data_IF_758109345090
#
_entry.id   IF_758109345090
#
_cell.length_a   1.000
_cell.length_b   1.000
_cell.length_c   1.000
_cell.angle_alpha   90.00
_cell.angle_beta   90.00
_cell.angle_gamma   90.00
#
_symmetry.space_group_name_H-M   'P 1'
#
loop_
_entity.id
_entity.type
_entity.pdbx_description
1 polymer ?
#
# COMPACT_ATOMS: atom_id res chain seq x y z
N UNK A 1 2.90 -7.45 -14.75
CA UNK A 1 3.05 -6.52 -13.45
C UNK A 1 4.62 -5.99 -13.01
N UNK A 2 4.53 -4.90 -13.34
CA UNK A 2 5.42 -4.08 -12.77
C UNK A 2 5.67 -4.14 -11.01
N UNK A 3 6.33 -4.72 -10.21
CA UNK A 3 6.47 -4.98 -8.80
C UNK A 3 7.47 -3.43 -8.60
N UNK A 4 6.58 -3.06 -7.49
CA UNK A 4 6.89 -1.39 -7.13
C UNK A 4 7.15 -2.15 -5.45
N UNK A 5 7.58 -1.30 -5.20
CA UNK A 5 8.31 -1.63 -3.34
C UNK A 5 7.54 -0.66 -2.72
N UNK A 6 6.72 -1.14 -1.70
CA UNK A 6 5.73 -0.34 -0.57
C UNK A 6 5.93 -0.20 0.78
N UNK A 7 7.50 -0.49 0.98
CA UNK A 7 7.61 -0.84 2.16
C UNK A 7 7.25 -0.02 3.15
N UNK A 8 7.25 1.05 2.83
CA UNK A 8 7.05 2.11 3.54
C UNK A 8 6.71 3.39 2.58
N UNK A 9 5.24 3.75 3.22
CA UNK A 9 4.54 4.80 2.70
C UNK A 9 3.82 5.74 3.42
N UNK A 10 4.24 6.83 3.13
CA UNK A 10 4.38 8.27 4.38
C UNK A 10 2.93 9.14 3.81
N UNK A 11 2.27 9.11 5.19
CA UNK A 11 1.27 10.36 5.24
C UNK A 11 1.95 11.75 5.22
N UNK A 12 1.51 12.85 4.17
CA UNK A 12 2.10 13.76 4.22
C UNK A 12 0.60 14.75 3.96
N UNK A 13 0.93 15.57 5.08
CA UNK A 13 -0.65 16.44 5.22
C UNK A 13 -0.68 17.73 4.42
N UNK A 14 -1.73 17.59 3.17
CA UNK A 14 -1.67 18.61 1.64
C UNK A 14 -1.70 19.79 2.71
N UNK A 15 -2.37 20.62 3.52
CA UNK A 15 -2.24 21.86 4.00
C UNK A 15 -1.10 22.34 4.47
N UNK A 16 0.16 21.44 4.75
CA UNK A 16 1.63 22.07 4.92
C UNK A 16 2.99 21.99 3.74
N UNK A 17 2.54 22.93 2.93
CA UNK A 17 3.60 22.71 1.99
C UNK A 17 5.30 22.88 2.20
N UNK A 18 5.83 22.95 3.50
CA UNK A 18 6.38 22.83 4.12
C UNK A 18 6.63 20.99 3.86
N UNK A 19 6.09 20.66 4.13
CA UNK A 19 6.08 19.12 4.97
C UNK A 19 5.99 18.36 3.33
N UNK A 20 4.61 18.70 2.30
CA UNK A 20 5.19 18.77 0.74
C UNK A 20 6.35 18.55 0.29
N UNK A 21 6.83 19.59 0.07
CA UNK A 21 8.62 20.14 0.08
C UNK A 21 9.72 18.77 0.70
N UNK A 22 9.41 18.72 1.99
CA UNK A 22 10.58 18.01 2.48
C UNK A 22 10.19 16.52 2.19
N UNK A 23 9.20 15.91 1.86
CA UNK A 23 8.83 14.86 1.07
C UNK A 23 9.49 14.11 0.02
N UNK A 24 10.09 15.18 -0.74
CA UNK A 24 10.53 14.56 -1.92
C UNK A 24 12.27 14.03 -1.73
N UNK A 25 12.68 14.16 -0.32
CA UNK A 25 14.14 14.27 0.19
C UNK A 25 13.94 13.16 0.66
N UNK A 26 12.85 12.32 1.61
CA UNK A 26 12.43 11.34 2.04
C UNK A 26 12.67 9.85 1.86
N UNK A 27 13.60 9.12 2.46
CA UNK A 27 13.82 7.51 1.92
C UNK A 27 13.09 6.72 1.54
N UNK A 28 11.50 7.15 1.88
CA UNK A 28 10.29 6.05 2.00
C UNK A 28 9.75 5.95 0.26
N UNK A 29 9.14 4.70 0.27
CA UNK A 29 8.78 4.19 -1.14
C UNK A 29 8.12 5.18 -1.82
N UNK A 30 6.86 4.97 -0.99
CA UNK A 30 5.75 6.10 -1.58
C UNK A 30 5.50 7.29 -0.69
N UNK A 31 4.56 7.96 -1.05
CA UNK A 31 4.10 8.91 -0.13
C UNK A 31 2.35 9.47 -0.65
N UNK A 32 1.76 9.02 0.50
CA UNK A 32 0.48 9.60 0.36
C UNK A 32 0.37 11.33 1.17
N UNK A 33 -0.45 11.49 -0.06
CA UNK A 33 -0.78 13.28 0.15
C UNK A 33 -1.84 13.88 0.22
N UNK A 34 -2.11 13.84 1.67
CA UNK A 34 -3.49 13.82 2.32
C UNK A 34 -4.73 15.00 2.70
N UNK A 35 -5.69 14.82 1.97
CA UNK A 35 -6.92 15.93 1.89
C UNK A 35 -8.25 15.34 3.07
N UNK A 36 -7.36 14.29 3.87
CA UNK A 36 -8.52 13.84 4.72
C UNK A 36 -8.18 14.41 6.15
N UNK A 37 -7.78 13.50 7.02
CA UNK A 37 -8.07 13.73 8.31
C UNK A 37 -6.92 14.86 9.26
N UNK A 38 -6.11 14.32 8.47
CA UNK A 38 -4.60 15.79 8.63
C UNK A 38 -4.81 17.26 8.06
N UNK A 39 -6.25 17.30 7.52
CA UNK A 39 -6.79 18.45 7.04
C UNK A 39 -8.10 19.14 7.45
N UNK A 40 -8.15 20.20 8.40
CA UNK A 40 -8.92 20.80 8.86
C UNK A 40 -10.44 21.57 7.41
N UNK A 41 -11.53 21.53 7.74
CA UNK A 41 -12.29 21.48 6.51
C UNK A 41 -12.44 22.82 6.12
N UNK A 42 -12.21 24.21 6.50
CA UNK A 42 -12.05 25.12 5.84
C UNK A 42 -10.27 25.03 5.23
N UNK A 43 -9.40 24.45 5.36
CA UNK A 43 -8.06 24.17 4.87
C UNK A 43 -8.42 23.11 3.61
N UNK A 44 -9.31 22.45 3.51
CA UNK A 44 -9.44 21.59 2.39
C UNK A 44 -9.27 21.99 0.84
N UNK A 45 -10.02 23.54 0.33
CA UNK A 45 -9.85 24.17 -0.74
C UNK A 45 -7.93 24.48 -1.03
N UNK A 46 -7.39 24.70 0.09
CA UNK A 46 -6.05 25.11 -0.49
C UNK A 46 -5.44 24.17 -0.49
N UNK A 47 -5.48 23.06 0.76
CA UNK A 47 -4.54 21.81 0.48
C UNK A 47 -5.05 20.87 -0.82
N UNK A 48 -5.84 21.03 -1.85
CA UNK A 48 -6.04 20.92 -3.01
C UNK A 48 -5.44 21.54 -3.80
N UNK A 49 -5.25 22.92 -3.86
CA UNK A 49 -4.27 23.44 -4.53
C UNK A 49 -2.80 23.40 -4.35
N UNK A 50 -2.68 22.97 -3.34
CA UNK A 50 -0.96 22.72 -2.71
C UNK A 50 -0.34 21.16 -3.11
N UNK A 51 -1.48 20.54 -3.08
CA UNK A 51 -1.14 18.90 -4.03
C UNK A 51 -0.81 18.96 -5.11
N UNK A 52 -1.87 19.93 -5.94
CA UNK A 52 -1.82 19.81 -7.68
C UNK A 52 -0.77 20.44 -7.51
N UNK A 53 0.13 21.70 -6.99
CA UNK A 53 1.16 22.11 -7.49
C UNK A 53 2.36 21.16 -7.12
N UNK A 54 2.11 20.67 -6.35
CA UNK A 54 3.41 19.78 -5.67
C UNK A 54 3.78 18.82 -6.65
N UNK A 55 2.43 17.67 -7.15
CA UNK A 55 2.29 16.70 -7.77
C UNK A 55 2.98 17.61 -9.45
N UNK A 56 2.40 18.26 -10.12
CA UNK A 56 3.11 19.41 -10.91
C UNK A 56 4.34 19.59 -11.33
N UNK A 57 4.93 20.01 -10.06
CA UNK A 57 6.26 20.41 -9.73
C UNK A 57 7.36 18.87 -9.77
N UNK A 58 6.63 18.01 -9.72
CA UNK A 58 7.16 16.92 -9.59
C UNK A 58 8.65 16.67 -8.48
N UNK A 59 9.67 15.85 -8.82
CA UNK A 59 10.75 15.81 -8.07
C UNK A 59 10.64 14.79 -6.83
N UNK A 60 9.91 13.62 -6.79
CA UNK A 60 9.71 12.85 -5.66
C UNK A 60 10.27 11.49 -6.49
N UNK A 61 11.10 11.88 -7.48
CA UNK A 61 12.00 10.81 -8.22
C UNK A 61 10.98 9.53 -8.69
N UNK A 62 11.43 8.07 -8.53
CA UNK A 62 11.18 6.82 -8.27
C UNK A 62 9.38 6.70 -7.78
N UNK A 63 9.37 7.41 -6.39
CA UNK A 63 8.42 7.08 -5.63
C UNK A 63 6.93 7.04 -5.98
N UNK A 64 5.96 6.23 -5.35
CA UNK A 64 4.90 6.37 -5.98
C UNK A 64 3.99 7.75 -5.24
N UNK A 65 3.35 7.84 -5.83
CA UNK A 65 2.74 8.95 -5.53
C UNK A 65 1.20 8.74 -5.55
N UNK A 66 0.67 8.75 -4.07
CA UNK A 66 -1.51 8.76 -3.66
C UNK A 66 -1.40 10.17 -3.33
N UNK A 67 -2.50 10.29 -3.82
CA UNK A 67 -3.36 11.33 -3.35
C UNK A 67 -4.94 10.39 -2.17
N UNK A 68 -4.66 10.90 -1.11
CA UNK A 68 -6.06 10.49 0.00
C UNK A 68 -6.58 11.50 -0.05
N UNK A 69 -8.22 11.15 -0.78
CA UNK A 69 -9.35 11.90 -1.20
C UNK A 69 -10.03 11.81 0.34
N UNK A 70 -11.11 12.97 -0.04
CA UNK A 70 -11.84 12.62 1.15
C UNK A 70 -13.33 11.11 0.95
N UNK A 71 -13.65 11.06 2.47
CA UNK A 71 -14.81 9.31 1.72
C UNK A 71 -16.12 9.87 1.01
N UNK A 72 -16.79 9.42 0.54
CA UNK A 72 -17.64 9.48 -0.45
C UNK A 72 -18.98 10.34 0.34
N UNK A 73 -18.97 10.33 1.41
CA UNK A 73 -20.20 10.67 2.22
C UNK A 73 -19.97 12.08 2.45
N UNK A 74 -18.70 12.66 2.44
CA UNK A 74 -18.57 13.65 2.49
C UNK A 74 -18.77 14.88 1.15
N UNK A 75 -18.73 16.39 1.77
CA UNK A 75 -19.31 17.48 0.49
C UNK A 75 -17.94 17.50 0.25
N UNK A 76 -16.71 17.29 0.05
CA UNK A 76 -15.40 17.09 -0.54
C UNK A 76 -14.84 16.27 -1.61
N UNK A 77 -15.61 15.09 -1.68
CA UNK A 77 -14.70 13.72 -2.45
C UNK A 77 -14.98 14.08 -4.02
N UNK A 78 -15.71 14.57 -4.48
CA UNK A 78 -15.60 15.06 -6.00
C UNK A 78 -14.73 16.15 -6.42
N UNK A 79 -15.08 17.26 -5.80
CA UNK A 79 -13.97 18.18 -5.97
C UNK A 79 -12.30 17.44 -6.15
N UNK A 80 -11.97 17.31 -4.92
CA UNK A 80 -10.61 16.42 -4.46
C UNK A 80 -10.42 14.84 -5.78
N UNK A 81 -11.49 14.13 -5.96
CA UNK A 81 -11.62 13.30 -7.34
C UNK A 81 -11.16 13.83 -8.69
N UNK A 82 -11.61 14.91 -8.59
CA UNK A 82 -11.76 15.94 -9.98
C UNK A 82 -10.15 16.73 -9.89
N UNK A 83 -10.02 16.88 -8.71
CA UNK A 83 -8.18 17.94 -8.94
C UNK A 83 -7.55 16.83 -8.99
N UNK A 84 -7.92 15.31 -8.21
CA UNK A 84 -6.47 14.55 -8.60
C UNK A 84 -6.53 13.46 -9.82
N UNK A 85 -7.32 13.57 -10.64
CA UNK A 85 -8.07 13.17 -12.13
C UNK A 85 -6.74 14.02 -12.93
N UNK A 86 -6.68 15.40 -12.40
CA UNK A 86 -6.19 16.26 -13.66
C UNK A 86 -4.48 16.04 -12.99
N UNK A 87 -4.09 16.19 -11.82
CA UNK A 87 -2.68 16.25 -11.65
C UNK A 87 -2.24 14.68 -11.59
N UNK A 88 -3.06 13.94 -12.05
CA UNK A 88 -1.89 12.63 -12.40
C UNK A 88 -1.00 12.17 -11.36
N UNK A 89 -1.65 12.04 -10.30
CA UNK A 89 -0.75 10.43 -9.22
C UNK A 89 -0.69 9.68 -9.92
N UNK A 90 0.08 8.48 -9.23
CA UNK A 90 0.31 7.09 -9.25
C UNK A 90 -1.16 6.62 -8.78
N UNK A 91 -1.70 7.03 -7.51
CA UNK A 91 -2.91 6.53 -7.17
C UNK A 91 -3.74 7.34 -6.80
N UNK A 92 -5.10 7.01 -6.23
CA UNK A 92 -6.10 7.63 -5.37
C UNK A 92 -6.16 6.46 -4.41
N UNK A 93 -5.90 7.34 -2.78
CA UNK A 93 -6.30 6.88 -1.94
C UNK A 93 -7.97 6.88 -1.36
N UNK A 94 -8.86 5.87 -1.11
CA UNK A 94 -10.06 6.51 -0.91
C UNK A 94 -10.37 5.49 0.47
N UNK A 95 -10.68 6.62 1.69
CA UNK A 95 -10.76 6.30 3.12
C UNK A 95 -12.64 5.89 3.30
N UNK A 96 -12.86 4.63 4.10
CA UNK A 96 -14.46 4.13 4.54
C UNK A 96 -15.03 3.12 3.52
N UNK A 97 -14.11 2.86 2.45
CA UNK A 97 -14.57 2.25 1.40
C UNK A 97 -15.25 0.75 2.15
N UNK A 98 -16.30 0.23 1.76
CA UNK A 98 -17.07 -0.43 2.49
C UNK A 98 -18.17 -1.34 1.46
N UNK A 99 -17.93 -0.90 0.72
CA UNK A 99 -18.76 -2.31 -0.96
C UNK A 99 -18.18 -2.16 -1.71
N UNK A 100 -18.72 -3.06 -2.57
CA UNK A 100 -18.20 -2.94 -4.09
C UNK A 100 -18.23 -1.87 -4.75
N UNK A 101 -19.69 -1.16 -4.36
CA UNK A 101 -20.74 -0.20 -5.16
C UNK A 101 -19.39 1.18 -5.11
N UNK A 102 -18.82 1.20 -3.89
CA UNK A 102 -18.10 2.66 -3.68
C UNK A 102 -16.51 2.44 -5.11
N UNK A 103 -16.32 1.44 -4.83
CA UNK A 103 -15.49 1.25 -6.10
C UNK A 103 -15.79 1.48 -7.54
N UNK A 104 -16.83 0.98 -7.98
CA UNK A 104 -17.96 1.27 -8.68
C UNK A 104 -17.91 2.56 -9.22
N UNK A 105 -18.64 3.57 -8.31
CA UNK A 105 -18.81 4.72 -8.30
C UNK A 105 -17.83 5.41 -8.58
N UNK A 106 -16.39 5.24 -7.95
CA UNK A 106 -14.91 6.00 -8.48
C UNK A 106 -14.69 5.77 -9.65
N UNK A 107 -14.83 4.51 -10.08
CA UNK A 107 -14.74 4.17 -11.92
C UNK A 107 -15.18 5.15 -12.64
N UNK A 108 -16.78 5.11 -12.73
CA UNK A 108 -17.54 5.28 -13.37
C UNK A 108 -16.95 7.27 -13.22
N UNK A 109 -16.77 7.79 -12.39
CA UNK A 109 -16.64 9.10 -11.93
C UNK A 109 -15.10 9.29 -12.24
N UNK A 110 -13.99 8.61 -12.54
CA UNK A 110 -12.86 8.62 -13.50
C UNK A 110 -13.13 8.58 -15.02
N UNK A 111 -14.07 7.79 -15.37
CA UNK A 111 -14.18 7.59 -16.61
C UNK A 111 -14.79 8.68 -17.40
N UNK A 112 -15.72 9.08 -16.31
CA UNK A 112 -16.57 10.72 -16.84
C UNK A 112 -15.49 11.57 -16.82
N UNK A 113 -14.78 11.81 -15.92
CA UNK A 113 -13.25 12.88 -15.95
C UNK A 113 -12.38 12.45 -17.13
N UNK A 114 -12.56 11.32 -17.88
CA UNK A 114 -12.00 10.85 -18.72
C UNK A 114 -10.07 10.89 -17.94
N UNK A 115 -9.97 10.49 -16.58
CA UNK A 115 -8.64 10.43 -16.18
C UNK A 115 -7.68 9.37 -16.70
N UNK A 116 -6.46 9.81 -16.48
CA UNK A 116 -5.69 8.65 -17.07
C UNK A 116 -5.70 7.24 -16.79
N UNK A 117 -5.57 6.27 -17.75
CA UNK A 117 -6.07 4.89 -16.79
C UNK A 117 -4.82 4.27 -16.22
N UNK A 118 -4.06 4.76 -16.40
CA UNK A 118 -2.73 4.81 -15.25
C UNK A 118 -2.82 4.87 -13.72
N UNK A 119 -3.97 5.93 -13.52
CA UNK A 119 -4.07 6.03 -12.13
C UNK A 119 -5.13 4.82 -11.66
N UNK A 120 -4.80 4.09 -10.83
CA UNK A 120 -5.08 3.40 -9.95
C UNK A 120 -5.71 3.70 -8.63
N UNK A 121 -6.78 2.79 -7.61
CA UNK A 121 -7.63 3.31 -6.95
C UNK A 121 -6.86 2.31 -5.44
N UNK A 122 -6.51 2.68 -4.21
CA UNK A 122 -6.60 2.49 -3.17
C UNK A 122 -7.71 2.33 -2.61
N UNK A 123 -8.21 0.83 -1.93
CA UNK A 123 -9.17 0.95 -0.60
C UNK A 123 -8.84 1.13 0.74
N UNK A 124 -9.12 1.94 1.27
CA UNK A 124 -8.59 2.23 2.69
C UNK A 124 -9.98 0.91 3.79
N UNK A 125 -9.64 0.42 4.04
CA UNK A 125 -9.99 -1.11 4.62
C UNK A 125 -10.19 -0.27 6.40
N UNK A 126 -11.24 0.37 6.87
CA UNK A 126 -11.32 1.16 8.29
C UNK A 126 -12.88 0.94 8.64
N UNK A 127 -13.94 0.14 8.38
CA UNK A 127 -14.61 -0.01 9.09
C UNK A 127 -15.25 -1.54 9.25
N UNK A 128 -15.94 -1.86 10.13
CA UNK A 128 -16.46 -2.98 9.85
C UNK A 128 -17.32 -3.79 9.25
N UNK A 129 -17.78 -3.10 8.77
CA UNK A 129 -18.54 -3.07 6.86
C UNK A 129 -17.80 -3.22 5.88
N UNK A 130 -16.74 -2.68 6.10
CA UNK A 130 -15.45 -2.79 5.00
C UNK A 130 -14.86 -4.39 5.22
N UNK A 131 -14.40 -4.44 6.25
CA UNK A 131 -13.27 -5.79 6.57
C UNK A 131 -14.92 -7.23 6.63
N UNK A 132 -15.86 -7.10 6.78
CA UNK A 132 -17.09 -7.92 6.33
C UNK A 132 -17.12 -8.01 4.96
N UNK A 133 -17.10 -6.70 4.14
CA UNK A 133 -17.21 -6.60 2.82
C UNK A 133 -15.74 -7.11 1.96
N UNK A 134 -14.80 -7.61 2.40
CA UNK A 134 -13.30 -7.36 1.74
C UNK A 134 -13.06 -8.47 0.77
N UNK A 135 -13.57 -9.34 0.84
CA UNK A 135 -13.86 -10.28 -0.21
C UNK A 135 -14.40 -10.09 -1.59
N UNK A 136 -15.73 -9.10 -1.14
CA UNK A 136 -16.48 -8.60 -2.60
C UNK A 136 -15.66 -7.49 -3.30
N UNK A 137 -15.22 -6.16 -2.11
CA UNK A 137 -14.69 -4.76 -2.78
C UNK A 137 -13.00 -5.50 -3.19
N UNK A 138 -11.99 -6.76 -3.07
CA UNK A 138 -11.09 -7.03 -3.64
C UNK A 138 -11.54 -7.50 -4.91
N UNK A 139 -12.76 -8.47 -5.20
CA UNK A 139 -13.53 -9.03 -6.31
C UNK A 139 -13.51 -8.07 -7.45
N UNK A 140 -13.63 -6.70 -7.03
CA UNK A 140 -13.65 -5.43 -7.72
C UNK A 140 -12.62 -5.47 -8.45
N UNK A 141 -11.19 -5.92 -8.29
CA UNK A 141 -10.21 -5.68 -9.38
C UNK A 141 -10.05 -6.47 -10.69
N UNK A 142 -10.38 -7.17 -10.65
CA UNK A 142 -10.86 -8.41 -11.85
C UNK A 142 -12.39 -7.85 -12.61
N UNK A 143 -13.02 -6.58 -12.38
CA UNK A 143 -13.94 -6.20 -12.88
C UNK A 143 -14.03 -4.35 -13.53
N UNK A 144 -14.76 -4.06 -13.75
CA UNK A 144 -14.90 -3.15 -14.81
C UNK A 144 -13.72 -2.38 -15.12
N UNK A 145 -13.17 -0.94 -14.87
CA UNK A 145 -11.67 -0.84 -15.44
C UNK A 145 -10.36 -1.29 -14.48
N UNK A 146 -11.04 -2.22 -13.92
CA UNK A 146 -9.56 -3.04 -12.64
C UNK A 146 -8.82 -2.06 -12.09
N UNK A 147 -9.23 -1.08 -11.47
CA UNK A 147 -8.39 0.12 -10.93
C UNK A 147 -8.01 0.28 -9.70
N UNK A 148 -8.81 -0.66 -9.17
CA UNK A 148 -8.78 -1.00 -7.76
C UNK A 148 -6.76 -2.21 -7.73
N UNK A 149 -6.10 -1.27 -7.27
CA UNK A 149 -4.32 -1.88 -6.69
C UNK A 149 -4.38 -2.41 -5.90
N UNK A 150 -4.97 -2.15 -4.36
CA UNK A 150 -4.70 -2.67 -3.14
C UNK A 150 -5.56 -1.69 -2.01
N UNK A 151 -5.34 -2.44 -0.75
CA UNK A 151 -6.00 -2.01 0.56
C UNK A 151 -4.80 -1.61 1.09
N UNK A 152 -5.65 -0.26 2.14
CA UNK A 152 -4.44 0.04 2.76
C UNK A 152 -5.40 -0.12 4.65
N UNK A 153 -5.05 -0.58 5.53
CA UNK A 153 -5.88 -0.55 6.50
C UNK A 153 -5.83 0.26 7.46
N UNK A 154 -6.64 0.64 8.08
CA UNK A 154 -7.29 1.74 8.97
C UNK A 154 -7.05 1.46 10.55
N UNK A 155 -6.21 0.91 11.25
CA UNK A 155 -6.77 0.09 12.51
C UNK A 155 -7.90 1.01 13.39
N UNK A 156 -7.14 2.54 13.30
CA UNK A 156 -7.89 3.50 14.46
C UNK A 156 -9.22 3.72 14.38
N UNK A 157 -9.49 3.71 13.09
CA UNK A 157 -10.91 3.60 12.79
C UNK A 157 -11.54 2.13 13.01
N UNK A 158 -11.15 0.97 12.46
CA UNK A 158 -11.80 -0.40 13.17
C UNK A 158 -11.79 0.00 14.76
N UNK A 159 -10.81 0.28 15.36
CA UNK A 159 -11.04 0.23 17.01
C UNK A 159 -12.04 0.68 17.63
N UNK A 160 -12.14 1.67 16.76
CA UNK A 160 -13.02 3.24 17.27
C UNK A 160 -14.29 2.81 17.13
N UNK A 161 -14.83 2.14 15.89
CA UNK A 161 -16.28 1.31 15.46
C UNK A 161 -16.30 0.16 16.38
N UNK A 162 -15.45 -0.53 16.06
CA UNK A 162 -15.69 -2.32 16.69
C UNK A 162 -15.38 -2.02 18.69
N UNK A 163 -15.27 -1.05 18.90
CA UNK A 163 -14.62 -0.58 20.38
C UNK A 163 -13.48 -1.81 21.38
N UNK A 164 -12.77 -2.04 19.87
CA UNK A 164 -11.30 -2.28 20.69
C UNK A 164 -10.59 -2.05 20.90
N UNK A 165 -10.04 -2.94 22.04
CA UNK A 165 -8.38 -2.11 22.72
C UNK A 165 -7.05 -2.10 21.62
N UNK A 166 -6.13 -1.05 21.96
CA UNK A 166 -5.15 -0.87 20.98
C UNK A 166 -3.88 -1.08 22.02
N UNK A 167 -3.67 -2.71 21.79
CA UNK A 167 -2.92 -2.74 22.89
C UNK A 167 -1.19 -3.11 22.05
N UNK A 168 -0.32 -3.50 22.62
CA UNK A 168 0.72 -4.14 21.93
C UNK A 168 0.34 -5.06 21.69
N UNK A 169 0.99 -5.63 20.39
CA UNK A 169 0.82 -7.43 19.64
C UNK A 169 -0.26 -7.25 18.87
N UNK A 170 -1.44 -6.50 19.05
CA UNK A 170 -2.35 -6.21 18.28
C UNK A 170 -3.42 -7.41 18.14
N UNK A 171 -3.31 -7.89 19.45
CA UNK A 171 -3.66 -9.51 19.31
C UNK A 171 -5.64 -9.94 18.86
N UNK A 172 -6.51 -8.38 19.26
CA UNK A 172 -7.57 -8.21 18.56
C UNK A 172 -7.57 -7.86 17.54
N UNK A 173 -6.92 -7.21 16.97
CA UNK A 173 -6.98 -6.62 15.23
C UNK A 173 -6.75 -7.56 14.20
N UNK A 174 -5.49 -9.06 14.66
CA UNK A 174 -4.92 -9.85 13.86
C UNK A 174 -6.18 -10.94 13.03
N UNK A 175 -7.04 -11.56 13.95
CA UNK A 175 -8.02 -12.38 13.05
C UNK A 175 -8.53 -11.32 11.42
N UNK A 176 -9.04 -9.87 11.45
CA UNK A 176 -9.20 -8.59 10.80
C UNK A 176 -8.10 -8.71 9.43
N UNK A 177 -6.82 -8.73 10.23
CA UNK A 177 -6.06 -8.58 9.09
C UNK A 177 -5.88 -9.54 8.28
N UNK A 178 -6.04 -10.73 8.47
CA UNK A 178 -5.77 -11.97 8.37
C UNK A 178 -7.05 -12.32 7.12
N UNK A 179 -8.03 -11.68 7.43
CA UNK A 179 -9.73 -12.12 6.67
C UNK A 179 -9.52 -10.68 5.42
N UNK A 180 -8.46 -9.81 5.81
CA UNK A 180 -8.25 -8.32 4.71
C UNK A 180 -6.95 -9.08 3.57
N UNK A 181 -6.17 -9.74 4.21
CA UNK A 181 -4.83 -10.33 3.32
C UNK A 181 -5.41 -11.33 2.44
N UNK A 182 -6.23 -12.19 2.97
CA UNK A 182 -6.82 -13.36 2.21
C UNK A 182 -7.89 -12.83 1.21
N UNK A 183 -8.40 -12.12 1.74
CA UNK A 183 -9.02 -11.02 0.32
C UNK A 183 -8.54 -10.70 -1.16
N UNK A 184 -6.93 -9.81 -0.35
CA UNK A 184 -6.45 -9.21 -1.38
C UNK A 184 -5.50 -9.99 -2.06
N UNK A 185 -5.06 -11.29 -1.82
CA UNK A 185 -4.38 -12.28 -2.15
C UNK A 185 -5.33 -12.86 -3.14
N UNK A 186 -6.46 -13.46 -2.69
CA UNK A 186 -7.08 -14.14 -3.55
C UNK A 186 -8.00 -13.23 -5.19
N UNK A 187 -7.86 -12.03 -5.11
CA UNK A 187 -7.70 -10.87 -5.87
C UNK A 187 -6.40 -10.60 -6.89
N UNK A 188 -5.13 -10.54 -5.78
CA UNK A 188 -3.92 -10.42 -6.57
C UNK A 188 -3.93 -9.18 -6.90
N UNK A 189 -4.93 -8.31 -5.24
CA UNK A 189 -4.35 -7.29 -5.16
C UNK A 189 -3.18 -7.01 -3.98
N UNK A 190 -2.58 -5.67 -3.73
CA UNK A 190 -1.52 -5.37 -2.24
C UNK A 190 -2.44 -4.77 -1.41
N UNK A 191 -1.75 -5.21 0.02
CA UNK A 191 -1.91 -4.98 1.22
C UNK A 191 -1.43 -4.31 1.90
N UNK A 192 -1.21 -2.52 2.56
CA UNK A 192 -0.56 -2.41 3.56
C UNK A 192 -1.20 -2.33 4.62
N UNK A 193 -0.10 -1.95 5.12
CA UNK A 193 -0.59 -2.18 6.78
C UNK A 193 -0.97 -0.80 7.21
N UNK A 194 -1.74 -0.52 8.34
CA UNK A 194 -1.82 0.92 8.92
C UNK A 194 -1.26 1.32 9.92
N UNK A 195 -1.05 2.86 10.19
CA UNK A 195 -0.36 3.33 10.98
C UNK A 195 0.46 2.90 12.57
N UNK A 196 1.24 3.03 12.85
CA UNK A 196 1.85 3.17 14.87
C UNK A 196 1.74 4.70 14.75
N UNK A 197 1.08 4.79 16.77
CA UNK A 197 0.77 6.00 16.80
C UNK A 197 1.57 6.61 17.98
N UNK A 198 2.13 5.90 18.01
CA UNK A 198 3.49 6.33 19.07
C UNK A 198 4.74 6.60 18.45
N UNK A 199 4.78 7.43 18.07
CA UNK A 199 6.05 8.03 17.27
C UNK A 199 7.39 8.21 18.31
N UNK A 200 7.37 7.80 19.66
CA UNK A 200 8.61 7.43 20.65
C UNK A 200 8.90 6.32 20.28
N UNK A 201 8.17 5.56 19.96
CA UNK A 201 8.18 3.85 20.82
C UNK A 201 8.95 3.62 19.29
N UNK A 202 10.18 3.69 19.18
CA UNK A 202 10.82 2.84 17.87
C UNK A 202 11.07 1.32 18.33
N UNK A 203 11.20 0.74 19.39
CA UNK A 203 11.04 -0.52 19.63
C UNK A 203 9.89 -1.48 19.17
N UNK A 204 8.38 -0.89 19.85
CA UNK A 204 7.62 -1.56 19.47
C UNK A 204 7.05 -1.19 17.85
N UNK A 205 6.98 -0.07 16.98
CA UNK A 205 7.25 -0.22 16.18
C UNK A 205 7.98 -1.26 14.78
N UNK A 206 9.04 -1.23 15.70
CA UNK A 206 9.76 -2.21 14.83
C UNK A 206 9.17 -3.82 15.27
N UNK A 207 8.82 -4.05 15.67
CA UNK A 207 8.10 -5.51 16.53
C UNK A 207 6.73 -5.25 15.75
N UNK A 208 6.12 -4.32 15.41
CA UNK A 208 4.76 -4.58 14.68
C UNK A 208 4.95 -4.42 13.25
N UNK A 209 5.87 -3.79 12.82
CA UNK A 209 6.62 -3.77 11.09
C UNK A 209 6.81 -5.24 11.29
N UNK A 210 7.57 -5.87 11.76
CA UNK A 210 7.98 -7.26 11.91
C UNK A 210 6.65 -8.19 11.57
N UNK A 211 6.03 -7.74 12.60
CA UNK A 211 4.70 -8.85 12.33
C UNK A 211 3.91 -8.62 11.63
N UNK A 212 3.52 -7.47 10.86
CA UNK A 212 3.32 -7.35 9.61
C UNK A 212 3.67 -7.93 8.34
N UNK A 213 5.22 -7.89 8.34
CA UNK A 213 5.76 -8.46 7.48
C UNK A 213 5.30 -10.11 7.61
N UNK A 214 5.19 -10.77 8.64
CA UNK A 214 4.93 -12.49 9.01
C UNK A 214 3.67 -12.48 8.54
N UNK A 215 2.81 -11.93 9.03
CA UNK A 215 1.74 -11.61 8.76
C UNK A 215 0.99 -11.76 6.80
N UNK A 216 1.76 -10.58 6.60
CA UNK A 216 2.14 -10.88 4.75
C UNK A 216 1.32 -9.66 3.87
N UNK A 217 1.45 -8.78 4.80
CA UNK A 217 1.25 -7.24 4.31
C UNK A 217 2.83 -6.96 3.42
N UNK A 218 2.27 -6.26 2.59
CA UNK A 218 3.58 -5.67 1.35
C UNK A 218 4.37 -4.19 2.04
N UNK A 219 3.90 -4.36 2.78
CA UNK A 219 4.58 -2.58 3.61
C UNK A 219 3.74 -1.79 4.70
N UNK A 220 3.97 -0.94 4.70
CA UNK A 220 3.31 0.07 6.09
C UNK A 220 2.87 1.31 5.64
N UNK A 221 1.90 2.37 6.29
CA UNK A 221 1.85 3.21 6.01
C UNK A 221 2.56 4.38 7.24
N UNK A 222 3.02 5.07 7.05
CA UNK A 222 3.54 5.70 8.20
C UNK A 222 3.00 7.80 8.25
N UNK A 223 3.31 7.63 9.92
CA UNK A 223 2.81 9.00 10.18
C UNK A 223 3.61 10.01 10.53
N UNK A 224 5.26 9.13 10.80
CA UNK A 224 6.45 10.34 10.75
C UNK A 224 7.45 9.73 10.13
N UNK A 225 8.07 10.65 9.76
CA UNK A 225 9.33 10.45 9.10
C UNK A 225 10.70 9.20 9.96
N UNK A 226 10.81 9.65 10.74
CA UNK A 226 11.22 8.74 12.00
C UNK A 226 10.98 7.41 11.72
N UNK A 227 9.62 6.82 11.32
CA UNK A 227 9.55 5.67 11.36
C UNK A 227 10.20 4.91 9.72
N UNK A 228 10.72 5.94 8.92
CA UNK A 228 10.93 5.62 7.35
C UNK A 228 11.98 3.96 7.57
N UNK A 229 13.29 4.52 8.05
CA UNK A 229 13.88 3.17 8.16
C UNK A 229 13.60 1.77 8.78
N UNK A 230 13.25 1.90 9.58
CA UNK A 230 12.60 0.57 10.53
C UNK A 230 12.06 -0.09 9.64
N UNK A 231 11.06 0.62 8.68
CA UNK A 231 9.47 -0.07 8.20
C UNK A 231 10.56 -0.53 6.83
N UNK A 232 11.66 0.60 6.23
CA UNK A 232 12.33 -0.32 5.02
C UNK A 232 13.17 -1.68 5.38
N UNK A 233 13.83 -1.55 6.50
CA UNK A 233 14.54 -2.79 7.59
C UNK A 233 13.76 -3.42 7.32
N UNK A 234 12.36 -3.64 7.72
CA UNK A 234 11.31 -4.87 7.90
C UNK A 234 10.69 -5.52 6.70
N UNK A 235 10.61 -4.22 5.96
CA UNK A 235 9.97 -5.06 4.68
C UNK A 235 10.79 -5.54 3.77
N UNK A 236 12.17 -5.21 3.97
CA UNK A 236 12.92 -5.36 2.53
C UNK A 236 13.29 -7.33 2.82
N UNK A 237 13.43 -7.85 1.64
CA UNK A 237 14.08 -9.55 1.72
C UNK A 237 15.44 -9.32 2.26
N UNK A 238 15.61 -10.63 3.51
CA UNK A 238 17.33 -10.60 3.88
C UNK A 238 18.07 -10.97 3.09
N UNK A 239 19.10 -10.78 3.10
CA UNK A 239 20.30 -11.57 2.12
C UNK A 239 20.26 -12.94 1.59
N UNK A 240 20.07 -13.70 2.67
CA UNK A 240 19.46 -15.28 2.54
C UNK A 240 19.02 -15.61 1.90
N UNK A 241 17.51 -14.82 2.04
CA UNK A 241 16.11 -15.35 1.16
C UNK A 241 16.34 -14.74 -0.14
N UNK A 242 17.26 -13.78 -0.84
CA UNK A 242 17.51 -13.38 -2.18
C UNK A 242 18.07 -14.19 -2.59
N UNK A 243 19.56 -14.70 -1.80
CA UNK A 243 20.10 -15.86 -2.41
C UNK A 243 19.75 -17.27 -2.54
N UNK A 244 18.95 -17.51 -1.56
CA UNK A 244 17.58 -19.01 -1.54
C UNK A 244 17.01 -18.77 -2.98
N UNK A 245 16.37 -17.60 -2.91
CA UNK A 245 14.97 -17.10 -4.26
C UNK A 245 16.27 -17.13 -5.40
N UNK A 246 17.29 -17.03 -5.40
CA UNK A 246 18.17 -17.08 -7.12
C UNK A 246 18.57 -18.57 -7.10
N UNK A 247 18.79 -19.11 -5.79
CA UNK A 247 19.19 -21.05 -6.37
C UNK A 247 18.22 -21.12 -6.56
N UNK A 248 16.74 -21.28 -6.01
CA UNK A 248 15.14 -22.04 -6.55
C UNK A 248 15.26 -21.65 -8.36
N UNK A 249 15.46 -20.41 -8.33
CA UNK A 249 15.67 -19.93 -9.55
C UNK A 249 16.31 -20.76 -10.66
N UNK A 250 17.79 -21.02 -10.30
CA UNK A 250 18.84 -21.09 -11.06
C UNK A 250 18.83 -23.26 -11.24
N UNK A 251 17.90 -23.35 -10.20
CA UNK A 251 17.93 -25.28 -10.45
C UNK A 251 16.74 -25.33 -11.34
N UNK A 252 15.81 -24.54 -11.35
CA UNK A 252 14.40 -25.11 -12.32
C UNK A 252 14.95 -24.45 -13.86
N UNK A 253 16.06 -23.67 -14.06
CA UNK A 253 16.28 -23.63 -15.15
C UNK A 253 17.26 -24.25 -16.04
N UNK A 254 17.88 -25.79 -15.40
CA UNK A 254 18.72 -26.36 -15.44
C UNK A 254 17.74 -27.52 -16.57
N UNK A 255 18.51 -27.39 -17.78
CA UNK A 255 17.23 -28.88 -18.48
C UNK A 255 16.97 -29.66 -18.33
N UNK A 256 17.68 -30.33 -17.60
CA UNK A 256 17.23 -31.65 -16.70
C UNK A 256 16.05 -31.45 -15.68
N UNK A 257 15.43 -30.25 -15.19
CA UNK A 257 14.62 -30.17 -14.17
C UNK A 257 13.56 -29.34 -14.89
N UNK A 258 13.72 -29.14 -16.42
CA UNK A 258 12.44 -28.39 -17.46
C UNK A 258 11.01 -28.28 -16.61
N UNK A 259 11.17 -30.33 -17.00
CA UNK A 259 9.78 -30.60 -17.12
C UNK A 259 9.38 -31.09 -15.33
N UNK A 260 10.24 -30.97 -14.49
CA UNK A 260 10.21 -31.66 -12.89
C UNK A 260 9.27 -30.62 -12.20
N UNK A 261 8.55 -30.88 -11.41
CA UNK A 261 7.73 -30.39 -10.61
C UNK A 261 8.19 -30.41 -9.23
N UNK A 262 9.28 -30.97 -8.73
CA UNK A 262 10.16 -31.04 -7.82
C UNK A 262 11.19 -31.23 -7.74
N UNK A 263 12.23 -30.69 -7.24
CA UNK A 263 13.64 -31.02 -7.14
C UNK A 263 14.16 -30.84 -5.94
N UNK A 264 15.52 -30.81 -5.45
CA UNK A 264 16.13 -31.26 -4.59
C UNK A 264 16.85 -29.89 -4.37
N UNK A 265 17.32 -29.52 -3.45
CA UNK A 265 17.96 -28.11 -3.36
C UNK A 265 18.14 -28.13 -2.06
N UNK A 266 20.14 -28.56 -1.70
CA UNK A 266 20.67 -27.96 -0.37
C UNK A 266 19.64 -29.09 0.85
N UNK A 267 19.30 -30.10 0.21
CA UNK A 267 18.90 -31.32 0.55
C UNK A 267 17.27 -31.28 1.21
N UNK A 268 16.62 -30.21 0.37
CA UNK A 268 15.17 -29.91 0.94
C UNK A 268 14.43 -29.89 -0.87
N UNK A 269 13.37 -30.38 -0.27
CA UNK A 269 12.23 -30.40 -1.51
C UNK A 269 11.96 -29.10 -1.79
N UNK A 270 12.36 -28.88 -3.08
CA UNK A 270 11.53 -27.50 -3.68
C UNK A 270 10.66 -27.82 -4.97
N UNK A 271 9.30 -27.26 -4.73
CA UNK A 271 8.23 -27.12 -6.29
C UNK A 271 8.39 -26.18 -6.58
N UNK A 272 7.97 -26.08 -7.85
CA UNK A 272 7.36 -24.94 -8.46
C UNK A 272 6.54 -23.97 -8.10
N UNK A 273 5.67 -23.74 -6.96
CA UNK A 273 5.34 -22.98 -6.22
C UNK A 273 6.38 -21.89 -5.44
N UNK A 274 7.71 -22.40 -5.50
CA UNK A 274 8.72 -21.77 -4.69
C UNK A 274 9.63 -21.04 -5.98
N UNK A 275 8.97 -21.27 -6.96
CA UNK A 275 10.02 -20.78 -8.13
C UNK A 275 8.55 -19.07 -8.14
N UNK A 276 8.12 -19.26 -8.21
CA UNK A 276 6.55 -17.92 -8.08
C UNK A 276 7.10 -17.12 -7.00
N UNK A 277 7.66 -17.96 -5.55
CA UNK A 277 7.45 -17.04 -4.83
C UNK A 277 9.15 -16.60 -4.80
N UNK A 278 10.15 -17.06 -5.33
CA UNK A 278 11.67 -16.59 -5.45
C UNK A 278 11.36 -15.48 -6.52
N UNK A 279 10.53 -15.34 -7.65
CA UNK A 279 10.44 -14.80 -8.51
C UNK A 279 9.79 -12.99 -7.53
N UNK A 280 8.99 -13.09 -7.36
CA UNK A 280 8.47 -11.80 -6.30
C UNK A 280 9.64 -11.67 -5.31
N UNK A 281 10.45 -12.37 -4.50
CA UNK A 281 11.52 -11.58 -3.69
C UNK A 281 12.55 -11.00 -4.31
N UNK A 282 12.67 -12.18 -5.57
CA UNK A 282 14.03 -11.26 -6.52
C UNK A 282 13.72 -10.01 -7.01
N UNK A 283 11.98 -10.03 -7.63
CA UNK A 283 11.78 -8.92 -8.36
C UNK A 283 11.12 -7.42 -7.51
N UNK A 284 11.01 -7.50 -5.95
CA UNK A 284 11.31 -6.87 -5.01
C UNK A 284 12.45 -6.18 -4.74
N UNK A 285 13.26 -7.29 -4.64
CA UNK A 285 14.73 -6.62 -4.43
C UNK A 285 15.42 -5.66 -5.43
N UNK A 286 15.11 -6.02 -6.60
CA UNK A 286 15.83 -5.60 -7.63
C UNK A 286 15.41 -3.98 -8.01
N UNK A 287 13.81 -3.87 -7.57
CA UNK A 287 12.94 -2.89 -7.88
C UNK A 287 13.31 -1.89 -6.75
N UNK A 288 13.96 -2.64 -5.04
CA UNK A 288 14.51 -1.62 -4.07
C UNK A 288 15.99 -0.97 -4.33
N UNK A 289 16.58 -2.23 -5.26
CA UNK A 289 18.10 -1.22 -5.49
C UNK A 289 17.50 -0.22 -6.83
N UNK A 290 16.79 -0.08 -7.86
CA UNK A 290 16.52 0.59 -8.44
C UNK A 290 15.98 1.62 -7.93
N UNK A 291 15.79 2.07 -6.69
CA UNK A 291 14.96 2.75 -6.19
C UNK A 291 16.39 4.01 -5.25
N UNK A 292 17.46 3.17 -5.36
CA UNK A 292 18.33 3.80 -4.64
C UNK A 292 19.80 4.53 -5.16
N UNK A 293 19.46 4.09 -6.74
CA UNK A 293 20.46 4.69 -7.96
C UNK A 293 19.79 5.88 -8.34
N UNK A 294 19.79 7.48 -7.59
CA UNK A 294 19.28 8.53 -7.81
C UNK A 294 20.33 8.97 -6.77
#
# INVERSE_FOLDING_TARGET
IMIRPRRSVLFMPGSNARALDKARNLPSDGVILDLEDSVAPDAKPMARDQIAEAVAAKGFGKREIIIRINNLDSPWWEHDLTMAARAKPDGILVPKISRPADIKTLEERLRALKADPGIVLWAMIESPLGVLSAQDIAATAREGDRRLAGFVMGPNDIARETRMRMLPGRAAMLPLFAHCILAARAAGIEILDGPYNDINDVAGFAKECAQGRDMGFDGKTLIHPGQIDAANAAYTPPAEEIARARKIMGVFDLPENANKGVVQLDGQMVERLHVEMAKRTIGIADAIAALKVM
#
